data_IF_820560445179
#
_entry.id   IF_820560445179
#
_cell.length_a   1.000
_cell.length_b   1.000
_cell.length_c   1.000
_cell.angle_alpha   90.00
_cell.angle_beta   90.00
_cell.angle_gamma   90.00
#
_symmetry.space_group_name_H-M   'P 1'
#
loop_
_entity.id
_entity.type
_entity.pdbx_description
1 polymer ?
#
# COMPACT_ATOMS: atom_id res chain seq x y z
N UNK A 1 -25.26 -23.34 27.12
CA UNK A 1 -24.39 -22.94 25.26
C UNK A 1 -23.11 -22.87 25.19
N UNK A 2 -23.11 -23.95 24.24
CA UNK A 2 -21.26 -23.73 23.65
C UNK A 2 -21.67 -22.34 22.80
N UNK A 3 -20.97 -21.09 23.13
CA UNK A 3 -20.12 -20.25 22.12
C UNK A 3 -20.45 -20.69 21.17
N UNK A 4 -20.41 -19.91 19.70
CA UNK A 4 -19.93 -20.27 18.74
C UNK A 4 -18.42 -19.86 18.43
N UNK A 5 -17.55 -20.41 17.63
CA UNK A 5 -16.47 -19.76 17.53
C UNK A 5 -16.39 -18.79 16.62
N UNK A 6 -15.44 -17.40 16.44
CA UNK A 6 -15.86 -16.26 16.14
C UNK A 6 -15.01 -16.80 14.34
N UNK A 7 -15.65 -15.80 13.57
CA UNK A 7 -15.88 -16.56 12.38
C UNK A 7 -14.34 -15.86 11.99
N UNK A 8 -13.87 -16.30 10.74
CA UNK A 8 -12.12 -15.91 10.49
C UNK A 8 -12.45 -15.56 9.30
N UNK A 9 -11.14 -14.81 8.64
CA UNK A 9 -10.97 -14.45 7.54
C UNK A 9 -9.69 -15.22 7.12
N UNK A 10 -9.69 -16.48 6.23
CA UNK A 10 -8.14 -17.19 5.78
C UNK A 10 -7.49 -16.15 4.45
N UNK A 11 -6.13 -15.74 4.69
CA UNK A 11 -5.56 -15.38 3.74
C UNK A 11 -4.10 -16.02 3.42
N UNK A 12 -3.83 -16.91 1.85
CA UNK A 12 -2.84 -17.22 1.51
C UNK A 12 -1.46 -15.94 1.37
N UNK A 13 -0.63 -16.63 1.68
CA UNK A 13 0.51 -15.61 1.97
C UNK A 13 1.50 -15.84 1.05
N UNK A 14 2.36 -15.59 0.35
CA UNK A 14 3.75 -15.36 -0.75
C UNK A 14 4.55 -15.88 -0.11
N UNK A 15 5.06 -15.04 1.17
CA UNK A 15 6.23 -15.26 2.01
C UNK A 15 5.54 -14.95 3.50
N UNK A 16 5.70 -16.47 4.09
CA UNK A 16 5.81 -16.37 5.85
C UNK A 16 6.36 -15.71 6.21
N UNK A 17 7.70 -15.20 6.50
CA UNK A 17 8.28 -14.26 7.19
C UNK A 17 8.20 -13.19 7.00
N UNK A 18 7.83 -12.01 5.78
CA UNK A 18 7.07 -11.01 5.80
C UNK A 18 5.71 -11.06 6.50
N UNK A 19 4.74 -12.29 6.21
CA UNK A 19 3.39 -12.07 6.84
C UNK A 19 3.33 -12.36 8.12
N UNK A 20 4.85 -13.16 8.55
CA UNK A 20 4.90 -13.30 10.44
C UNK A 20 4.79 -12.18 10.90
N UNK A 21 6.03 -11.36 10.13
CA UNK A 21 6.36 -10.22 10.75
C UNK A 21 4.81 -9.29 10.67
N UNK A 22 4.56 -9.28 9.69
CA UNK A 22 2.73 -7.94 9.65
C UNK A 22 1.92 -8.73 10.98
N UNK A 23 1.44 -10.04 10.67
CA UNK A 23 0.63 -10.09 12.28
C UNK A 23 1.60 -10.14 13.48
N UNK A 24 2.80 -10.07 13.77
CA UNK A 24 3.12 -9.40 15.18
C UNK A 24 2.82 -7.62 14.79
N UNK A 25 3.33 -6.78 13.74
CA UNK A 25 3.18 -5.90 14.30
C UNK A 25 1.09 -5.41 14.42
N UNK A 26 1.08 -6.01 13.85
CA UNK A 26 -0.69 -5.60 13.65
C UNK A 26 -1.39 -6.25 15.30
N UNK A 27 -0.68 -7.42 15.85
CA UNK A 27 -0.81 -7.67 17.21
C UNK A 27 -0.77 -6.94 18.23
N UNK A 28 0.04 -5.67 17.81
CA UNK A 28 0.93 -4.48 18.64
C UNK A 28 0.14 -3.44 18.95
N UNK A 29 -0.10 -3.23 17.28
CA UNK A 29 -0.86 -1.89 17.23
C UNK A 29 -1.81 -1.38 18.29
N UNK A 30 -1.62 -0.11 18.67
CA UNK A 30 -3.12 0.80 19.40
C UNK A 30 -3.29 1.51 18.81
N UNK A 31 -4.76 1.11 17.82
CA UNK A 31 -5.41 1.80 17.10
C UNK A 31 -5.85 3.20 17.88
N UNK A 32 -5.70 4.44 16.81
CA UNK A 32 -6.71 5.61 17.75
C UNK A 32 -7.56 6.46 16.26
N UNK A 33 -8.20 6.00 16.35
CA UNK A 33 -9.46 6.75 15.35
C UNK A 33 -9.63 5.71 14.13
N UNK A 34 -9.14 5.01 14.01
CA UNK A 34 -8.94 3.16 13.17
C UNK A 34 -9.18 2.08 14.02
N UNK A 35 -9.75 1.05 13.09
CA UNK A 35 -9.61 -0.25 13.55
C UNK A 35 -8.65 -1.48 12.69
N UNK A 36 -7.83 -1.98 13.12
CA UNK A 36 -7.77 -3.36 12.18
C UNK A 36 -8.17 -4.85 12.43
N UNK A 37 -8.15 -5.57 11.01
CA UNK A 37 -8.83 -6.97 11.34
C UNK A 37 -7.67 -7.63 12.49
N UNK A 38 -8.04 -8.26 13.57
CA UNK A 38 -7.48 -8.42 14.58
C UNK A 38 -6.61 -10.35 13.98
N UNK A 39 -5.58 -10.10 14.07
CA UNK A 39 -4.51 -11.26 13.38
C UNK A 39 -4.70 -12.85 14.86
N UNK A 40 -4.89 -13.82 14.05
CA UNK A 40 -5.59 -14.83 15.16
C UNK A 40 -3.90 -15.58 14.71
N UNK A 41 -3.64 -16.68 16.04
CA UNK A 41 -2.49 -17.51 15.88
C UNK A 41 -3.29 -18.36 15.52
N UNK A 42 -2.73 -19.58 15.05
CA UNK A 42 -2.85 -21.14 14.96
C UNK A 42 -2.74 -21.57 16.25
N UNK A 43 -3.42 -23.29 16.14
CA UNK A 43 -2.90 -23.94 17.49
C UNK A 43 -1.68 -23.82 17.45
N UNK A 44 -0.77 -23.88 16.65
CA UNK A 44 0.89 -24.17 16.99
C UNK A 44 1.32 -22.97 17.75
N UNK A 45 0.38 -21.88 18.08
CA UNK A 45 0.78 -20.46 18.01
C UNK A 45 1.82 -19.80 17.24
N UNK A 46 1.92 -20.09 16.24
CA UNK A 46 2.57 -19.42 14.45
C UNK A 46 1.61 -18.32 14.31
N UNK A 47 1.86 -17.64 13.45
CA UNK A 47 1.27 -16.49 13.24
C UNK A 47 0.89 -17.01 11.57
N UNK A 48 1.85 -18.18 10.71
CA UNK A 48 0.98 -18.48 9.49
C UNK A 48 1.28 -20.10 9.79
N UNK A 49 0.13 -20.74 9.24
CA UNK A 49 0.32 -21.82 9.18
C UNK A 49 -0.03 -22.53 7.79
N UNK A 50 1.00 -23.75 7.38
CA UNK A 50 0.72 -24.12 6.14
C UNK A 50 0.36 -23.34 4.61
N UNK A 51 1.28 -22.16 4.94
CA UNK A 51 0.61 -20.40 4.40
C UNK A 51 -0.51 -20.07 4.16
N UNK A 52 -1.13 -19.74 5.20
CA UNK A 52 -2.11 -18.97 5.54
C UNK A 52 -1.97 -18.19 6.99
N UNK A 53 -2.42 -17.14 6.82
CA UNK A 53 -2.72 -16.33 7.95
C UNK A 53 -4.73 -16.29 7.89
N UNK A 54 -4.43 -15.70 9.68
CA UNK A 54 -6.21 -15.63 9.87
C UNK A 54 -6.43 -14.67 10.55
N UNK A 55 -7.38 -13.87 10.60
CA UNK A 55 -7.97 -12.59 11.24
C UNK A 55 -9.33 -12.58 11.59
N UNK A 56 -9.59 -12.07 12.57
CA UNK A 56 -11.59 -12.70 13.21
C UNK A 56 -12.03 -11.69 11.66
N UNK A 57 -13.08 -11.73 11.82
CA UNK A 57 -13.93 -11.38 10.36
C UNK A 57 -14.76 -10.64 11.69
N UNK A 58 -14.67 -9.40 10.29
CA UNK A 58 -15.83 -7.91 10.89
C UNK A 58 -16.93 -8.12 10.22
N UNK A 59 -17.83 -8.21 10.73
CA UNK A 59 -19.60 -7.92 10.16
C UNK A 59 -19.51 -6.89 9.60
N UNK A 60 -20.23 -6.84 8.41
CA UNK A 60 -20.81 -5.05 8.16
C UNK A 60 -19.92 -4.56 7.77
N UNK A 61 -18.55 -4.77 7.25
CA UNK A 61 -17.84 -3.66 6.33
C UNK A 61 -18.63 -3.24 5.06
N UNK A 62 -18.04 -1.65 5.17
CA UNK A 62 -18.42 -1.37 3.60
C UNK A 62 -17.00 -0.71 3.39
N UNK A 63 -16.51 -0.53 2.19
CA UNK A 63 -16.19 0.00 1.32
C UNK A 63 -15.88 1.45 1.13
N UNK A 64 -14.85 2.02 2.02
CA UNK A 64 -14.67 3.65 2.03
C UNK A 64 -14.56 4.16 0.89
N UNK A 65 -14.11 3.64 -0.09
CA UNK A 65 -13.96 4.77 -1.51
C UNK A 65 -14.89 5.05 -1.72
N UNK A 66 -15.47 6.09 -2.28
CA UNK A 66 -14.36 6.97 -2.86
C UNK A 66 -14.01 8.01 -2.07
N UNK A 67 -14.11 8.28 -0.24
CA UNK A 67 -14.04 8.92 0.17
C UNK A 67 -12.47 9.10 0.54
N UNK A 68 -11.94 9.47 0.00
CA UNK A 68 -10.25 9.21 -0.42
C UNK A 68 -9.70 10.27 0.70
N UNK A 69 -10.04 11.45 1.34
CA UNK A 69 -9.57 11.91 2.49
C UNK A 69 -9.56 11.08 3.55
N UNK A 70 -10.88 10.74 3.84
CA UNK A 70 -11.00 9.25 4.89
C UNK A 70 -10.02 8.51 4.81
N UNK A 71 -9.68 8.42 4.12
CA UNK A 71 -8.55 7.03 3.45
C UNK A 71 -7.37 7.39 4.11
N UNK A 72 -6.99 8.18 3.42
CA UNK A 72 -5.58 9.34 3.76
C UNK A 72 -5.67 9.36 4.93
N UNK A 73 -6.78 9.68 6.12
CA UNK A 73 -6.69 10.16 7.29
C UNK A 73 -6.01 9.17 8.11
N UNK A 74 -6.94 7.78 7.76
CA UNK A 74 -7.36 6.53 8.30
C UNK A 74 -5.69 5.87 8.24
N UNK A 75 -4.97 6.29 6.40
CA UNK A 75 -3.71 5.78 6.37
C UNK A 75 -2.68 6.11 7.39
N UNK A 76 -2.54 7.38 7.26
CA UNK A 76 -1.93 8.05 7.90
C UNK A 76 -1.62 7.93 9.79
N UNK A 77 -2.86 7.71 10.27
CA UNK A 77 -3.27 7.07 11.41
C UNK A 77 -2.32 5.84 11.67
N UNK A 78 -2.76 4.70 11.22
CA UNK A 78 -1.95 3.21 10.60
C UNK A 78 -0.78 3.63 10.79
N UNK A 79 -0.17 4.53 10.04
CA UNK A 79 1.27 4.44 9.81
C UNK A 79 2.08 4.95 10.96
N UNK A 80 1.28 5.83 11.99
CA UNK A 80 1.86 6.46 12.64
C UNK A 80 1.62 5.80 13.80
N UNK A 81 0.90 4.82 14.45
CA UNK A 81 0.58 3.91 15.34
C UNK A 81 1.46 2.25 14.94
N UNK A 82 1.58 2.21 13.78
CA UNK A 82 2.25 1.03 13.14
C UNK A 82 4.30 1.52 13.86
N UNK A 83 4.85 2.65 13.39
CA UNK A 83 6.00 3.04 13.85
C UNK A 83 6.03 3.05 15.04
N UNK A 84 5.22 3.50 15.90
CA UNK A 84 5.62 3.18 17.29
C UNK A 84 5.76 1.73 17.71
N UNK A 85 5.33 0.69 17.33
CA UNK A 85 5.53 -0.54 17.57
C UNK A 85 6.18 -1.13 16.75
N UNK A 86 7.11 -0.32 15.73
CA UNK A 86 8.37 -0.90 14.92
C UNK A 86 9.52 -1.41 15.67
N UNK A 87 9.92 -3.00 15.53
CA UNK A 87 11.30 -2.95 16.23
C UNK A 87 12.28 -2.80 14.80
N UNK A 88 13.03 -1.69 15.03
CA UNK A 88 14.14 -1.19 14.43
C UNK A 88 14.92 -1.80 13.32
N UNK A 89 15.24 -3.75 14.25
CA UNK A 89 15.68 -4.81 14.04
C UNK A 89 15.33 -5.28 12.88
N UNK A 90 14.28 -4.87 12.30
CA UNK A 90 13.29 -5.66 11.61
C UNK A 90 12.98 -4.93 10.35
N UNK A 91 13.53 -3.81 9.86
CA UNK A 91 13.82 -2.96 8.42
C UNK A 91 14.82 -3.66 7.61
N UNK A 92 15.33 -4.65 7.74
CA UNK A 92 16.10 -5.46 7.14
C UNK A 92 15.06 -6.39 6.15
N UNK A 93 13.74 -6.75 7.31
CA UNK A 93 12.89 -7.80 6.21
C UNK A 93 12.63 -7.27 5.17
N UNK A 94 11.98 -6.32 4.71
CA UNK A 94 11.59 -5.07 3.48
C UNK A 94 12.57 -4.54 2.54
N UNK A 95 13.20 -4.75 2.87
CA UNK A 95 14.61 -4.66 1.58
C UNK A 95 15.17 -5.75 0.72
N UNK A 96 14.82 -6.99 1.59
CA UNK A 96 15.01 -8.15 0.50
C UNK A 96 13.78 -8.68 -0.11
N UNK A 97 12.87 -8.37 -0.06
CA UNK A 97 11.37 -8.47 -0.78
C UNK A 97 11.84 -8.63 -2.35
N UNK A 98 11.29 -9.83 -3.09
CA UNK A 98 11.78 -10.04 -4.37
C UNK A 98 10.07 -9.68 -4.97
N UNK A 99 9.31 -9.63 -4.92
CA UNK A 99 7.48 -9.67 -4.90
C UNK A 99 7.65 -8.39 -6.17
N UNK A 100 6.92 -7.90 -7.29
CA UNK A 100 6.66 -7.33 -7.75
C UNK A 100 6.87 -5.46 -7.48
N UNK A 101 5.58 -5.74 -6.49
CA UNK A 101 5.66 -4.48 -5.55
C UNK A 101 6.47 -3.90 -4.93
N UNK A 102 7.32 -4.75 -4.27
CA UNK A 102 8.58 -4.22 -3.49
C UNK A 102 10.20 -3.98 -4.88
N UNK A 103 9.86 -4.71 -5.94
CA UNK A 103 10.67 -3.85 -6.91
C UNK A 103 10.33 -3.17 -7.17
N UNK A 104 8.85 -2.73 -7.65
CA UNK A 104 8.47 -0.97 -8.44
C UNK A 104 8.60 -0.19 -7.24
N UNK A 105 8.38 -0.51 -5.67
CA UNK A 105 8.92 0.59 -4.88
C UNK A 105 10.50 0.87 -4.66
N UNK A 106 11.40 0.00 -4.81
CA UNK A 106 12.81 0.09 -5.05
C UNK A 106 12.82 0.92 -6.78
N UNK A 107 12.02 0.51 -7.44
CA UNK A 107 12.66 1.47 -8.78
C UNK A 107 11.80 3.25 -8.74
N UNK A 108 10.95 3.31 -8.09
CA UNK A 108 10.00 4.34 -7.74
C UNK A 108 11.24 5.65 -7.18
N UNK A 109 11.78 4.99 -6.15
CA UNK A 109 12.80 5.62 -5.17
C UNK A 109 14.53 5.62 -5.98
N UNK A 110 14.62 4.96 -6.90
CA UNK A 110 16.13 4.89 -7.43
C UNK A 110 17.26 3.83 -6.88
N UNK A 111 16.17 2.95 -6.19
CA UNK A 111 17.27 1.95 -5.34
C UNK A 111 17.36 0.70 -6.64
N UNK A 112 16.53 0.59 -7.21
CA UNK A 112 16.58 -0.78 -8.71
C UNK A 112 16.41 0.14 -9.90
N UNK A 113 16.57 -0.83 -10.73
CA UNK A 113 16.38 -0.46 -12.37
C UNK A 113 15.57 -1.87 -12.66
N UNK A 114 14.75 -1.80 -13.77
CA UNK A 114 13.81 -2.67 -14.34
C UNK A 114 14.11 -2.98 -15.97
N UNK A 115 14.06 -3.45 -16.83
CA UNK A 115 14.09 -3.44 -18.50
C UNK A 115 12.53 -3.06 -18.93
N UNK A 116 12.55 -2.32 -19.65
CA UNK A 116 10.94 -1.51 -20.02
C UNK A 116 11.22 -1.71 -21.73
N UNK A 117 9.72 -2.45 -22.54
CA UNK A 117 9.77 -1.77 -23.42
C UNK A 117 9.47 -0.24 -23.97
N UNK A 118 10.52 0.03 -25.19
CA UNK A 118 10.89 1.45 -25.20
C UNK A 118 9.72 2.83 -25.00
N UNK A 119 8.49 2.20 -25.12
CA UNK A 119 7.25 3.11 -25.16
C UNK A 119 7.05 3.24 -23.42
N UNK A 120 6.99 2.08 -22.53
CA UNK A 120 6.69 2.38 -20.87
C UNK A 120 8.30 3.19 -20.10
N UNK A 121 9.47 2.79 -20.89
CA UNK A 121 11.20 3.44 -20.38
C UNK A 121 10.50 5.06 -20.67
N UNK A 122 9.77 5.25 -21.68
CA UNK A 122 9.46 6.62 -22.54
C UNK A 122 8.78 7.59 -21.00
N UNK A 123 7.71 7.17 -20.65
CA UNK A 123 7.42 6.97 -19.34
C UNK A 123 7.59 7.14 -18.19
N UNK A 124 8.57 6.37 -18.12
CA UNK A 124 9.38 6.11 -16.77
C UNK A 124 10.52 6.90 -16.96
N UNK A 125 10.87 7.46 -17.38
CA UNK A 125 12.10 8.40 -17.99
C UNK A 125 11.35 10.16 -17.58
N UNK A 126 9.84 9.91 -18.00
CA UNK A 126 9.47 11.29 -17.97
C UNK A 126 8.78 11.51 -16.26
N UNK A 127 8.30 10.72 -15.80
CA UNK A 127 7.98 10.28 -14.39
C UNK A 127 9.62 10.61 -13.44
N UNK A 128 10.68 9.96 -13.98
CA UNK A 128 12.00 10.13 -13.08
C UNK A 128 12.59 11.78 -13.09
N UNK A 129 12.11 12.05 -13.91
CA UNK A 129 12.17 13.62 -14.35
C UNK A 129 11.91 14.84 -13.32
N UNK A 130 10.51 14.20 -13.30
CA UNK A 130 9.58 14.95 -12.50
C UNK A 130 9.57 14.46 -10.84
N UNK A 131 10.56 13.52 -10.50
CA UNK A 131 10.42 13.05 -9.17
C UNK A 131 11.90 13.88 -8.14
N UNK A 132 11.01 15.28 -7.51
CA UNK A 132 12.13 16.16 -6.76
C UNK A 132 12.78 15.29 -5.70
N UNK A 133 13.69 15.70 -4.76
CA UNK A 133 14.11 15.67 -3.04
C UNK A 133 12.49 15.49 -2.68
N UNK A 134 12.56 14.04 -1.71
CA UNK A 134 12.02 13.88 -0.67
C UNK A 134 12.48 13.69 0.52
N UNK A 135 12.18 14.89 1.14
CA UNK A 135 12.96 15.08 2.89
C UNK A 135 11.72 13.95 3.83
N UNK A 136 12.45 14.03 4.92
CA UNK A 136 11.72 13.82 6.16
C UNK A 136 12.34 12.31 6.69
N UNK A 137 11.84 11.84 7.79
CA UNK A 137 12.11 10.43 8.33
C UNK A 137 11.32 9.38 7.54
N UNK A 138 11.97 8.33 7.17
CA UNK A 138 11.60 7.08 6.69
C UNK A 138 10.72 6.70 8.49
N UNK A 139 9.13 6.21 7.82
CA UNK A 139 8.68 5.14 8.55
C UNK A 139 8.13 4.22 8.29
N UNK A 140 7.14 3.21 9.08
CA UNK A 140 6.49 2.09 8.46
C UNK A 140 5.33 2.68 7.91
N UNK A 141 4.64 2.67 6.73
CA UNK A 141 3.61 3.02 5.88
C UNK A 141 2.74 1.89 5.24
N UNK A 142 1.64 1.60 5.00
CA UNK A 142 0.33 0.85 4.41
C UNK A 142 0.67 1.65 2.76
N UNK A 143 1.19 0.89 2.20
CA UNK A 143 1.50 0.85 0.15
C UNK A 143 0.52 0.86 -0.49
N UNK A 144 -0.71 0.13 0.18
CA UNK A 144 -1.77 -0.39 -0.65
C UNK A 144 -3.69 -0.02 -0.07
N UNK A 145 -3.51 1.25 0.24
CA UNK A 145 -5.42 1.53 1.09
C UNK A 145 -6.39 1.70 -0.05
N UNK A 146 -6.28 2.27 -1.37
CA UNK A 146 -6.89 2.30 -2.03
C UNK A 146 -8.03 1.37 -2.19
N UNK A 147 -8.06 0.20 -1.39
CA UNK A 147 -9.03 -0.86 -1.83
C UNK A 147 -9.41 -1.51 0.02
N UNK A 148 -8.49 -0.82 0.33
CA UNK A 148 -8.27 -2.03 1.92
C UNK A 148 -8.61 -0.99 3.09
N UNK A 149 -9.33 0.24 2.80
CA UNK A 149 -9.57 0.64 3.59
C UNK A 149 -11.22 0.54 4.32
N UNK A 150 -11.79 0.18 4.70
CA UNK A 150 -13.72 0.09 5.00
C UNK A 150 -13.77 0.87 6.00
N UNK A 151 -15.26 1.04 6.26
CA UNK A 151 -16.18 1.48 7.37
C UNK A 151 -16.87 0.45 8.25
N UNK A 152 -16.86 0.16 9.66
CA UNK A 152 -17.79 -0.78 10.20
C UNK A 152 -18.76 -0.13 10.42
N UNK A 153 -19.86 -1.06 11.22
CA UNK A 153 -21.03 -0.49 11.42
C UNK A 153 -21.49 0.61 12.41
N UNK A 154 -20.14 1.07 13.46
CA UNK A 154 -20.00 1.63 14.02
C UNK A 154 -19.35 3.50 13.16
N UNK A 155 -19.49 3.34 11.87
CA UNK A 155 -18.55 4.32 11.43
C UNK A 155 -17.17 4.48 11.37
N UNK A 156 -16.27 3.57 12.19
CA UNK A 156 -14.98 3.33 12.13
C UNK A 156 -14.50 2.79 11.32
N UNK A 157 -13.19 3.71 10.46
CA UNK A 157 -12.49 2.99 9.45
C UNK A 157 -12.05 1.93 10.20
N UNK A 158 -11.60 0.78 9.12
CA UNK A 158 -10.98 -0.48 9.31
C UNK A 158 -10.17 -0.64 8.61
N UNK A 159 -8.63 -0.76 8.34
CA UNK A 159 -7.40 -0.67 8.06
C UNK A 159 -7.49 -2.37 7.66
N UNK A 160 -7.20 -2.70 6.10
CA UNK A 160 -6.99 -4.61 5.83
C UNK A 160 -5.89 -4.50 5.38
N UNK A 161 -5.14 -5.82 5.20
CA UNK A 161 -4.49 -6.42 4.14
C UNK A 161 -3.09 -5.21 4.22
N UNK A 162 -2.72 -5.22 5.14
CA UNK A 162 -1.76 -4.70 5.20
C UNK A 162 -0.22 -4.85 4.87
N UNK A 163 0.25 -3.55 3.72
CA UNK A 163 1.26 -3.86 2.68
C UNK A 163 2.15 -2.65 2.82
N UNK A 164 3.74 -3.25 3.76
CA UNK A 164 4.31 -2.42 4.38
C UNK A 164 4.99 -2.06 3.71
N UNK A 165 5.92 -0.90 3.74
CA UNK A 165 7.52 0.18 3.20
C UNK A 165 7.61 0.93 4.21
N UNK A 166 8.98 0.98 3.99
CA UNK A 166 9.40 1.83 4.75
C UNK A 166 10.09 3.32 4.10
N UNK A 167 8.96 4.09 4.45
CA UNK A 167 9.18 5.58 3.34
C UNK A 167 8.49 6.58 4.05
N UNK A 168 8.44 8.01 3.46
CA UNK A 168 8.29 9.06 4.48
C UNK A 168 7.03 8.79 4.76
N UNK A 169 6.80 9.17 5.29
CA UNK A 169 4.42 9.19 5.35
C UNK A 169 3.81 9.37 4.74
N UNK A 170 3.86 10.32 4.19
CA UNK A 170 2.75 11.30 2.97
C UNK A 170 3.25 10.28 1.64
N UNK A 171 4.34 9.55 1.49
CA UNK A 171 3.99 8.20 0.79
C UNK A 171 2.31 7.53 0.48
N UNK A 172 2.18 7.02 2.08
CA UNK A 172 0.90 6.46 1.58
C UNK A 172 -0.43 7.33 1.13
N UNK A 173 -0.15 8.93 1.22
CA UNK A 173 -1.24 9.29 0.60
C UNK A 173 -1.32 9.63 -0.67
N UNK A 174 0.43 10.22 -1.25
CA UNK A 174 0.60 9.77 -2.99
C UNK A 174 -0.03 8.62 -3.47
N UNK A 175 0.61 7.49 -2.91
CA UNK A 175 -0.60 6.30 -3.61
C UNK A 175 -1.81 6.24 -3.39
N UNK A 176 -3.23 6.81 -2.64
CA UNK A 176 -3.54 6.97 -2.53
C UNK A 176 -4.42 8.02 -3.59
N UNK A 177 -3.88 9.22 -3.79
CA UNK A 177 -4.49 9.95 -4.66
C UNK A 177 -3.95 9.99 -6.18
N UNK A 178 -3.14 8.91 -6.54
CA UNK A 178 -2.40 8.51 -7.56
C UNK A 178 -3.03 7.45 -8.21
N UNK A 179 -3.72 5.93 -7.15
CA UNK A 179 -4.73 5.15 -7.35
C UNK A 179 -6.18 5.81 -7.77
N UNK A 180 -6.78 7.28 -7.05
CA UNK A 180 -7.95 7.42 -7.33
C UNK A 180 -7.81 8.01 -8.84
N UNK A 181 -6.68 8.97 -9.24
CA UNK A 181 -6.37 9.71 -10.43
C UNK A 181 -6.66 7.95 -12.05
N UNK A 182 -5.46 7.38 -11.39
CA UNK A 182 -5.43 6.16 -12.52
C UNK A 182 -6.56 5.10 -13.14
N UNK A 183 -7.60 4.83 -11.76
CA UNK A 183 -8.90 3.66 -11.53
C UNK A 183 -9.61 4.17 -11.18
N UNK A 184 -9.86 5.31 -10.83
CA UNK A 184 -11.33 5.69 -9.97
C UNK A 184 -11.67 7.12 -10.52
N UNK A 185 -11.05 7.76 -11.74
CA UNK A 185 -11.25 8.60 -12.41
C UNK A 185 -11.63 10.15 -11.55
N UNK A 186 -10.47 10.24 -10.91
CA UNK A 186 -10.58 11.50 -9.95
C UNK A 186 -9.93 12.15 -10.84
N UNK A 187 -9.90 13.70 -11.17
CA UNK A 187 -9.68 14.80 -11.82
C UNK A 187 -7.50 14.84 -11.60
N UNK A 188 -7.26 14.45 -12.36
CA UNK A 188 -5.76 14.43 -12.54
C UNK A 188 -4.94 15.71 -11.44
N UNK A 189 -5.77 16.79 -11.27
CA UNK A 189 -5.30 17.80 -10.34
C UNK A 189 -4.81 17.31 -8.94
N UNK A 190 -5.91 16.51 -8.84
CA UNK A 190 -5.66 15.84 -7.35
C UNK A 190 -3.64 15.58 -7.31
N UNK A 191 -3.07 15.16 -8.16
CA UNK A 191 -1.90 14.76 -7.82
C UNK A 191 -1.09 16.16 -7.60
N UNK A 192 -1.60 17.42 -7.67
CA UNK A 192 -0.85 18.61 -7.55
C UNK A 192 -0.48 18.74 -6.06
N UNK A 193 -1.85 17.72 -5.23
CA UNK A 193 -1.15 17.94 -3.58
C UNK A 193 -0.10 17.92 -3.15
N UNK A 194 0.29 16.25 -3.69
CA UNK A 194 1.90 15.87 -3.13
C UNK A 194 2.40 15.44 -4.55
N UNK A 195 3.55 16.50 -5.07
CA UNK A 195 3.66 16.25 -6.87
C UNK A 195 4.94 15.86 -6.66
N UNK A 196 5.66 15.91 -5.62
CA UNK A 196 7.26 15.33 -5.35
C UNK A 196 7.12 13.92 -5.40
N UNK A 197 5.89 13.18 -4.76
CA UNK A 197 5.63 12.08 -4.61
C UNK A 197 4.69 11.74 -5.09
N UNK A 198 3.80 12.30 -6.09
CA UNK A 198 2.47 11.85 -6.96
C UNK A 198 3.30 11.14 -8.34
N UNK A 199 4.21 11.85 -8.66
CA UNK A 199 5.42 11.13 -10.03
C UNK A 199 5.89 10.10 -9.56
N UNK A 200 6.41 10.16 -8.16
CA UNK A 200 7.33 8.42 -7.21
C UNK A 200 6.28 7.70 -7.79
N UNK A 201 4.73 8.10 -7.09
CA UNK A 201 3.93 6.87 -7.04
C UNK A 201 3.60 6.55 -8.11
N UNK A 202 2.88 7.36 -9.31
CA UNK A 202 3.09 6.60 -10.71
C UNK A 202 4.08 5.95 -11.38
N UNK A 203 5.64 6.14 -11.28
CA UNK A 203 6.23 5.47 -11.39
C UNK A 203 6.73 4.00 -10.64
N UNK A 204 5.81 3.97 -9.04
CA UNK A 204 5.48 2.89 -8.70
C UNK A 204 4.49 1.95 -9.30
N UNK A 205 3.15 2.23 -9.64
CA UNK A 205 2.72 1.66 -9.84
C UNK A 205 2.81 0.94 -11.61
N UNK A 206 3.00 2.03 -12.35
CA UNK A 206 3.76 1.80 -13.87
C UNK A 206 4.56 0.48 -13.99
N UNK A 207 5.65 0.67 -12.94
CA UNK A 207 6.93 -0.51 -12.65
C UNK A 207 5.91 -1.56 -12.08
N UNK A 208 4.87 -1.43 -11.51
CA UNK A 208 4.17 -2.85 -11.01
C UNK A 208 3.54 -3.42 -11.97
N UNK A 209 2.19 -2.85 -12.94
CA UNK A 209 2.23 -3.09 -14.16
C UNK A 209 2.89 -3.54 -14.96
N UNK A 210 3.99 -2.99 -15.58
CA UNK A 210 5.19 -3.58 -16.20
C UNK A 210 5.64 -5.13 -15.66
N UNK A 211 5.33 -5.11 -14.51
CA UNK A 211 6.08 -6.55 -13.89
C UNK A 211 4.63 -7.63 -13.41
N UNK A 212 4.08 -6.94 -13.94
CA UNK A 212 2.44 -8.01 -13.72
C UNK A 212 2.46 -8.69 -14.62
N UNK A 213 2.03 -10.58 -14.11
CA UNK A 213 1.79 -11.37 -15.47
C UNK A 213 1.27 -11.09 -16.75
N UNK A 214 1.49 -11.31 -17.98
CA UNK A 214 0.51 -11.19 -18.76
C UNK A 214 0.25 -9.11 -18.95
N UNK A 215 1.96 -8.54 -18.57
CA UNK A 215 1.48 -7.11 -18.65
C UNK A 215 0.78 -6.77 -20.05
N UNK A 216 0.43 -5.83 -20.52
CA UNK A 216 0.26 -5.07 -21.54
C UNK A 216 -0.12 -3.71 -21.59
N UNK A 217 1.10 -3.13 -22.62
CA UNK A 217 1.19 -1.76 -21.87
C UNK A 217 -0.03 -1.29 -22.77
N UNK A 218 -0.59 -1.40 -23.83
CA UNK A 218 -1.55 -1.09 -24.44
C UNK A 218 -2.65 -0.72 -23.90
N UNK A 219 -3.07 -0.96 -22.34
CA UNK A 219 -4.42 -1.42 -21.67
C UNK A 219 -4.09 -0.02 -20.66
N UNK A 220 -2.94 0.64 -20.66
CA UNK A 220 -2.83 1.44 -19.17
C UNK A 220 -2.02 2.31 -19.66
N UNK A 221 -0.99 2.48 -20.16
CA UNK A 221 -0.27 3.67 -20.54
C UNK A 221 -0.61 4.93 -20.98
N UNK A 222 -1.61 5.25 -21.92
CA UNK A 222 -2.70 6.25 -22.02
C UNK A 222 -3.04 7.03 -20.63
N UNK A 223 -3.37 6.26 -19.44
CA UNK A 223 -3.73 6.68 -17.97
C UNK A 223 -2.41 7.38 -17.43
N UNK A 224 -1.45 6.29 -17.79
CA UNK A 224 -0.17 7.39 -16.94
C UNK A 224 0.55 8.73 -17.76
N UNK A 225 -0.07 8.81 -19.33
CA UNK A 225 0.68 9.65 -20.05
C UNK A 225 -0.39 11.16 -20.19
N UNK A 226 -1.22 10.79 -19.29
CA UNK A 226 -2.37 11.52 -19.26
C UNK A 226 -2.16 12.41 -17.79
N UNK A 227 -1.49 11.08 -16.83
CA UNK A 227 -1.38 12.07 -15.64
C UNK A 227 0.25 12.81 -15.64
N UNK A 228 0.92 12.25 -16.56
CA UNK A 228 2.28 12.26 -16.47
C UNK A 228 2.34 14.25 -17.45
N UNK A 229 1.15 14.14 -18.13
CA UNK A 229 1.06 15.68 -19.02
C UNK A 229 -0.10 16.53 -17.56
N UNK A 230 -0.20 16.06 -16.66
CA UNK A 230 -1.38 16.69 -15.68
C UNK A 230 0.02 17.62 -14.72
N UNK A 231 1.13 16.57 -14.13
CA UNK A 231 2.23 16.98 -13.46
C UNK A 231 3.09 17.93 -14.07
N UNK A 232 3.30 17.80 -15.87
CA UNK A 232 3.91 18.34 -15.92
C UNK A 232 3.93 20.40 -16.60
N UNK A 233 2.15 20.39 -16.27
CA UNK A 233 1.59 21.83 -16.40
C UNK A 233 1.43 22.56 -14.83
N UNK A 234 1.51 21.92 -13.78
CA UNK A 234 1.87 22.17 -12.64
C UNK A 234 3.27 23.00 -12.04
#
# INVERSE_FOLDING_TARGET
MAERPPALVLKRVECAEEATWAQELLSRIEPDGFRVATPVRAASGAWVHEGWIAHRFIEGLRPLAPAWDEIIAAGLAFGDAATRVWPDEQAGALTTRGHRWAVADRVAWGEASVAAPPEVEDVCAQLRALCGPVEGPRQVIHGDLSGNVFVDPDGVPVVLDFSPYLRPRLWAAAIVVTDAVLWHGAPPAGLDRYPDLASRALLFRLVADLLAPGSDPGRYLGSYRAAVGALSRS
#
